data_IF_555008070406
#
_entry.id   IF_555008070406
#
_cell.length_a   1.000
_cell.length_b   1.000
_cell.length_c   1.000
_cell.angle_alpha   90.00
_cell.angle_beta   90.00
_cell.angle_gamma   90.00
#
_symmetry.space_group_name_H-M   'P 1'
#
loop_
_entity.id
_entity.type
_entity.pdbx_description
1 polymer ?
#
# COMPACT_ATOMS: atom_id res chain seq x y z
N UNK A 1 7.85 14.39 7.27
CA UNK A 1 7.02 13.79 6.49
C UNK A 1 6.02 13.11 6.49
N UNK A 2 4.50 13.21 6.34
CA UNK A 2 3.45 12.11 6.53
C UNK A 2 3.02 11.41 5.67
N UNK A 3 3.04 10.30 5.67
CA UNK A 3 2.27 9.43 4.99
C UNK A 3 1.11 9.22 5.02
N UNK A 4 -0.13 9.50 3.84
CA UNK A 4 -0.94 9.06 4.60
C UNK A 4 -1.82 8.42 3.22
N UNK A 5 -2.58 7.05 3.20
CA UNK A 5 -3.24 6.50 2.01
C UNK A 5 -5.20 6.31 2.07
N UNK A 6 -5.43 7.27 1.96
CA UNK A 6 -7.32 7.32 1.72
C UNK A 6 -7.86 6.97 0.75
N UNK A 7 -8.93 5.81 1.45
CA UNK A 7 -9.79 5.21 0.42
C UNK A 7 -10.91 5.59 0.96
N UNK A 8 -11.59 5.71 0.11
CA UNK A 8 -13.46 6.12 0.01
C UNK A 8 -13.97 5.18 -0.58
N UNK A 9 -14.67 4.54 0.61
CA UNK A 9 -16.19 3.38 -0.03
C UNK A 9 -17.01 3.59 0.23
N UNK A 10 -18.15 3.19 -0.29
CA UNK A 10 -19.59 2.98 -0.25
C UNK A 10 -19.98 3.21 1.07
N UNK A 11 -19.00 1.97 2.04
CA UNK A 11 -20.03 1.96 3.40
C UNK A 11 -18.79 2.35 4.62
N UNK A 12 -17.61 2.66 4.09
CA UNK A 12 -16.65 3.22 4.87
C UNK A 12 -15.56 4.22 4.50
N UNK A 13 -14.63 4.40 5.12
CA UNK A 13 -13.21 5.40 4.88
C UNK A 13 -12.25 4.83 5.36
N UNK A 14 -11.44 4.41 4.72
CA UNK A 14 -9.86 3.48 5.66
C UNK A 14 -9.12 4.86 5.08
N UNK A 15 -8.35 4.63 6.48
CA UNK A 15 -7.26 5.58 6.56
C UNK A 15 -6.15 5.28 7.02
N UNK A 16 -5.16 5.06 6.27
CA UNK A 16 -3.73 4.17 6.91
C UNK A 16 -2.62 5.35 6.89
N UNK A 17 -2.17 5.45 7.74
CA UNK A 17 -1.24 7.05 8.21
C UNK A 17 0.20 6.17 8.70
N UNK A 18 1.17 6.57 8.58
CA UNK A 18 2.37 6.08 8.52
C UNK A 18 3.21 4.72 7.86
N UNK A 19 4.58 4.92 7.33
CA UNK A 19 4.88 3.82 7.23
C UNK A 19 6.18 3.57 8.28
N UNK A 20 5.59 2.17 8.83
CA UNK A 20 7.22 1.65 9.19
C UNK A 20 8.42 1.47 8.54
N UNK A 21 9.27 2.05 8.98
CA UNK A 21 10.44 1.92 7.75
C UNK A 21 11.34 1.31 9.02
N UNK A 22 12.59 1.11 9.05
CA UNK A 22 13.84 0.13 9.83
C UNK A 22 13.80 1.54 10.74
N UNK A 23 14.27 3.25 9.92
CA UNK A 23 13.88 4.03 10.52
C UNK A 23 12.93 4.43 11.56
N UNK A 24 11.33 4.09 11.51
CA UNK A 24 10.46 4.84 11.65
C UNK A 24 10.00 6.41 11.91
N UNK A 25 10.57 6.94 10.67
CA UNK A 25 10.71 8.45 10.27
C UNK A 25 9.21 9.05 9.66
N UNK A 26 8.30 8.03 9.55
CA UNK A 26 7.18 8.17 9.37
C UNK A 26 6.35 8.19 9.59
N UNK A 27 6.31 7.93 11.44
CA UNK A 27 5.35 7.83 12.25
C UNK A 27 5.04 6.29 12.66
N UNK A 28 3.91 6.60 13.60
CA UNK A 28 3.42 5.29 13.79
C UNK A 28 2.71 4.82 12.38
N UNK A 29 2.48 3.44 12.08
CA UNK A 29 1.40 2.65 11.12
C UNK A 29 -0.01 2.69 12.03
N UNK A 30 -1.25 3.31 11.55
CA UNK A 30 -2.20 3.12 12.22
C UNK A 30 -3.57 2.87 10.72
N UNK A 31 -3.68 1.71 11.09
CA UNK A 31 -5.17 1.87 9.80
C UNK A 31 -6.39 2.25 10.86
N UNK A 32 -7.30 3.44 10.44
CA UNK A 32 -8.52 3.70 10.94
C UNK A 32 -9.79 3.47 9.83
N UNK A 33 -10.71 2.85 10.18
CA UNK A 33 -11.84 2.81 9.74
C UNK A 33 -13.29 3.22 10.27
N UNK A 34 -13.34 4.31 9.52
CA UNK A 34 -14.66 4.88 9.53
C UNK A 34 -16.03 4.45 8.82
N UNK A 35 -16.77 3.92 9.51
CA UNK A 35 -17.97 3.25 8.88
C UNK A 35 -19.01 3.97 8.87
N UNK A 36 -19.58 4.25 7.61
CA UNK A 36 -20.96 4.51 7.58
C UNK A 36 -22.21 4.28 8.18
N UNK A 37 -22.45 4.86 9.21
CA UNK A 37 -23.23 4.67 9.57
C UNK A 37 -24.81 5.43 9.54
N UNK A 38 -26.07 5.06 8.56
CA UNK A 38 -27.06 5.68 8.16
C UNK A 38 -28.17 6.06 9.30
N UNK A 39 -28.25 5.00 10.09
CA UNK A 39 -29.34 5.26 11.07
C UNK A 39 -28.41 5.97 12.35
N UNK A 40 -27.68 6.15 12.59
CA UNK A 40 -26.91 6.57 14.28
C UNK A 40 -27.55 8.01 15.28
N UNK A 41 -27.83 8.85 13.88
CA UNK A 41 -28.03 10.02 14.92
C UNK A 41 -26.78 10.72 15.15
N UNK A 42 -25.75 10.39 15.09
CA UNK A 42 -24.60 10.50 15.84
C UNK A 42 -23.44 10.37 15.36
N UNK A 43 -22.10 10.56 15.93
CA UNK A 43 -21.10 10.04 15.27
C UNK A 43 -20.68 8.77 15.36
N UNK A 44 -19.75 8.60 13.43
CA UNK A 44 -19.87 7.53 12.91
C UNK A 44 -18.67 6.56 13.60
N UNK A 45 -19.05 5.07 13.52
CA UNK A 45 -18.31 4.08 14.65
C UNK A 45 -16.71 4.20 13.60
N UNK A 46 -15.85 4.54 14.49
CA UNK A 46 -14.53 4.57 13.81
C UNK A 46 -13.81 3.59 14.83
N UNK A 47 -12.83 2.56 14.18
CA UNK A 47 -11.51 1.79 14.79
C UNK A 47 -9.98 2.40 14.01
N UNK A 48 -9.85 2.79 14.96
CA UNK A 48 -8.33 2.56 15.14
C UNK A 48 -7.24 1.53 15.12
N UNK A 49 -6.36 0.82 14.91
CA UNK A 49 -5.64 0.08 14.82
C UNK A 49 -4.38 0.39 14.59
N UNK A 50 -3.31 0.38 15.78
CA UNK A 50 -1.97 0.34 15.44
C UNK A 50 -1.14 -0.80 15.42
N UNK A 51 -0.10 -0.38 14.49
CA UNK A 51 0.79 -1.63 14.27
C UNK A 51 2.35 -0.90 14.73
N UNK A 52 2.73 -1.66 15.81
CA UNK A 52 4.21 -1.87 16.37
C UNK A 52 5.45 -2.63 15.57
N UNK A 53 5.05 -3.32 15.24
CA UNK A 53 6.11 -4.06 14.50
C UNK A 53 6.10 -4.26 13.03
N UNK A 54 7.22 -4.14 12.48
CA UNK A 54 7.13 -4.33 10.37
C UNK A 54 7.92 -6.24 10.79
N UNK A 55 6.88 -6.71 10.45
CA UNK A 55 7.27 -8.22 10.20
C UNK A 55 7.13 -8.11 8.72
N UNK A 56 6.75 -7.26 7.70
CA UNK A 56 6.58 -7.34 6.63
C UNK A 56 7.86 -8.53 5.55
N UNK A 57 9.12 -8.25 5.50
CA UNK A 57 9.97 -8.96 5.04
C UNK A 57 10.09 -10.14 6.05
N UNK A 58 9.49 -10.54 7.40
CA UNK A 58 9.56 -12.02 7.66
C UNK A 58 8.71 -12.87 6.98
N UNK A 59 7.20 -12.35 6.63
CA UNK A 59 5.64 -12.66 6.20
C UNK A 59 6.41 -13.12 4.83
N UNK A 60 7.14 -11.36 3.98
CA UNK A 60 7.22 -12.13 2.56
C UNK A 60 8.02 -13.63 2.62
N UNK A 61 9.09 -13.45 3.05
CA UNK A 61 9.79 -14.76 2.90
C UNK A 61 9.76 -15.80 3.26
N UNK A 62 8.83 -15.87 4.20
CA UNK A 62 8.12 -17.46 4.92
C UNK A 62 7.34 -17.43 3.79
N UNK A 63 6.20 -16.37 3.14
CA UNK A 63 5.27 -17.26 2.15
C UNK A 63 5.94 -17.81 0.97
N UNK A 64 7.19 -16.95 0.65
CA UNK A 64 7.79 -17.50 -0.76
C UNK A 64 8.27 -18.64 -0.26
N UNK A 65 9.02 -19.28 0.83
CA UNK A 65 9.13 -20.59 1.40
C UNK A 65 8.26 -21.30 1.24
N UNK A 66 6.84 -21.20 1.53
CA UNK A 66 6.12 -22.32 1.32
C UNK A 66 5.80 -22.38 0.31
N UNK A 67 5.61 -21.19 -0.30
CA UNK A 67 5.16 -21.06 -2.15
C UNK A 67 6.20 -22.86 -2.62
N UNK A 68 7.69 -22.39 -2.54
CA UNK A 68 8.25 -23.25 -2.75
C UNK A 68 8.45 -24.76 -2.35
N UNK A 69 8.06 -24.87 -1.20
CA UNK A 69 7.96 -26.43 -0.34
C UNK A 69 6.57 -27.38 -0.42
N UNK A 70 5.61 -26.38 -0.28
CA UNK A 70 4.17 -26.97 -0.98
C UNK A 70 3.70 -26.76 -2.77
N UNK A 71 4.93 -26.58 -3.38
CA UNK A 71 4.63 -26.69 -5.04
C UNK A 71 3.12 -26.33 -5.26
N UNK A 72 3.66 -24.60 -4.53
CA UNK A 72 2.05 -23.98 -4.98
C UNK A 72 2.20 -22.44 -5.29
N UNK A 73 1.92 -21.86 -6.68
CA UNK A 73 1.86 -20.70 -6.97
C UNK A 73 2.02 -19.63 -5.95
N UNK A 74 2.95 -18.66 -6.22
CA UNK A 74 2.92 -17.32 -5.42
C UNK A 74 1.53 -16.64 -6.32
N UNK A 75 0.78 -16.11 -4.92
CA UNK A 75 -0.48 -15.47 -5.31
C UNK A 75 -0.57 -13.73 -5.27
N UNK A 76 0.03 -13.93 -4.26
CA UNK A 76 0.73 -12.24 -3.83
C UNK A 76 1.87 -11.55 -4.41
N UNK A 77 2.14 -10.61 -5.10
CA UNK A 77 3.42 -9.91 -5.35
C UNK A 77 4.27 -10.95 -6.60
N UNK A 78 3.54 -11.49 -7.28
CA UNK A 78 3.62 -11.89 -8.34
C UNK A 78 4.69 -11.15 -9.38
N UNK A 79 5.36 -11.26 -10.29
CA UNK A 79 6.48 -10.69 -11.31
C UNK A 79 4.99 -10.13 -12.15
N UNK A 80 4.25 -10.73 -12.49
CA UNK A 80 2.87 -10.02 -13.58
C UNK A 80 2.22 -8.68 -12.74
N UNK A 81 2.17 -8.69 -11.06
CA UNK A 81 2.05 -7.29 -10.85
C UNK A 81 3.16 -6.66 -10.69
N UNK A 82 3.92 -7.13 -10.26
CA UNK A 82 5.58 -6.38 -9.84
C UNK A 82 6.02 -5.53 -11.58
N UNK A 83 5.68 -6.23 -12.47
CA UNK A 83 5.89 -5.76 -13.72
C UNK A 83 4.51 -4.58 -14.01
N UNK A 84 3.34 -4.68 -14.00
CA UNK A 84 2.36 -4.33 -14.29
C UNK A 84 2.44 -2.91 -13.26
N UNK A 85 2.89 -3.18 -12.03
CA UNK A 85 3.38 -1.48 -11.38
C UNK A 85 4.42 -0.62 -11.75
N UNK A 86 5.45 -1.48 -12.06
CA UNK A 86 6.55 -0.71 -13.02
C UNK A 86 6.15 -0.16 -14.27
N UNK A 87 5.23 -0.66 -15.27
CA UNK A 87 4.51 0.08 -16.17
C UNK A 87 3.74 1.50 -15.79
N UNK A 88 3.09 1.09 -14.56
CA UNK A 88 1.81 2.37 -13.83
C UNK A 88 3.13 3.51 -13.43
N UNK A 89 4.20 3.25 -13.10
CA UNK A 89 5.45 3.96 -12.97
C UNK A 89 6.24 5.02 -13.68
N UNK A 90 6.01 4.23 -14.96
CA UNK A 90 6.87 4.52 -15.86
C UNK A 90 6.03 5.62 -16.80
N UNK A 91 5.12 5.28 -16.88
CA UNK A 91 3.64 5.90 -17.44
C UNK A 91 3.51 7.39 -16.38
N UNK A 92 3.72 7.20 -15.18
CA UNK A 92 3.25 8.94 -14.57
C UNK A 92 4.61 9.22 -14.88
N UNK A 93 5.93 9.02 -15.06
CA UNK A 93 7.26 9.77 -15.32
C UNK A 93 6.91 10.15 -16.47
N UNK A 94 6.33 9.44 -17.66
CA UNK A 94 6.66 9.72 -18.93
C UNK A 94 5.42 10.59 -19.42
N UNK A 95 4.38 10.83 -18.36
CA UNK A 95 3.60 11.69 -18.52
C UNK A 95 3.83 13.52 -18.40
N UNK A 96 5.12 13.56 -17.48
CA UNK A 96 6.14 14.65 -17.08
C UNK A 96 6.93 14.99 -18.35
N UNK A 97 6.61 15.85 -19.21
CA UNK A 97 7.34 15.93 -20.51
C UNK A 97 8.86 16.27 -19.71
N UNK A 98 9.43 17.12 -19.00
CA UNK A 98 10.22 17.75 -18.58
C UNK A 98 10.73 17.24 -18.34
N UNK A 99 10.60 16.65 -16.83
CA UNK A 99 11.01 15.00 -16.42
C UNK A 99 11.53 14.02 -17.38
N UNK A 100 10.70 13.58 -18.00
CA UNK A 100 11.10 12.58 -19.08
C UNK A 100 12.25 12.47 -20.32
N UNK A 101 12.29 13.83 -20.26
CA UNK A 101 13.04 14.77 -21.25
C UNK A 101 14.55 14.82 -20.38
N UNK A 102 14.24 14.85 -19.51
CA UNK A 102 15.76 15.50 -18.14
C UNK A 102 16.23 13.76 -18.00
N UNK A 103 15.60 12.86 -17.86
CA UNK A 103 16.10 11.22 -17.51
C UNK A 103 16.08 10.58 -18.34
N UNK A 104 15.71 10.89 -20.14
CA UNK A 104 15.91 9.90 -20.87
C UNK A 104 14.82 9.13 -20.59
N UNK A 105 13.60 8.89 -19.82
CA UNK A 105 12.67 7.88 -19.87
C UNK A 105 11.55 7.92 -21.09
N UNK A 106 11.26 6.61 -21.97
CA UNK A 106 10.64 6.31 -22.44
C UNK A 106 9.87 5.01 -22.55
N UNK A 107 8.41 4.70 -22.59
CA UNK A 107 8.25 3.66 -22.77
C UNK A 107 8.49 3.16 -23.91
N UNK A 108 9.09 1.49 -24.07
CA UNK A 108 9.27 1.09 -24.57
C UNK A 108 8.14 -0.05 -24.79
#
# INVERSE_FOLDING_TARGET
>A
HKFTLEITLEKACLVLSGILSSTKSYGQEMLTIVYRDDDSGGDPREITTSYIHDNSWENEINDFAKCIIDDKPVIVGTSHDAKKTMELVYKIYTSDLDWSTRYNISIS
#
